data_IF_984062258681
#
_entry.id   IF_984062258681
#
_cell.length_a   1.000
_cell.length_b   1.000
_cell.length_c   1.000
_cell.angle_alpha   90.00
_cell.angle_beta   90.00
_cell.angle_gamma   90.00
#
_symmetry.space_group_name_H-M   'P 1'
#
loop_
_entity.id
_entity.type
_entity.pdbx_description
1 polymer ?
#
# COMPACT_ATOMS: atom_id res chain seq x y z
N UNK A 1 -16.95 -8.52 9.34
CA UNK A 1 -16.15 -7.17 9.08
C UNK A 1 -14.90 -7.83 8.44
N UNK A 2 -14.08 -7.70 7.12
CA UNK A 2 -13.20 -7.92 7.12
C UNK A 2 -11.91 -6.22 7.57
N UNK A 3 -10.95 -7.30 7.99
CA UNK A 3 -9.56 -6.35 8.79
C UNK A 3 -8.68 -7.33 8.10
N UNK A 4 -6.91 -5.88 7.70
CA UNK A 4 -6.47 -6.29 7.44
C UNK A 4 -5.24 -6.26 8.49
N UNK A 5 -4.62 -7.11 9.18
CA UNK A 5 -3.65 -6.94 10.13
C UNK A 5 -2.06 -7.13 9.74
N UNK A 6 -1.15 -6.00 9.83
CA UNK A 6 -0.30 -6.13 10.19
C UNK A 6 0.64 -6.98 11.21
N UNK A 7 1.50 -8.45 10.75
CA UNK A 7 2.02 -8.76 11.72
C UNK A 7 3.54 -9.22 11.95
N UNK A 8 3.83 -9.01 12.98
CA UNK A 8 5.08 -9.37 12.86
C UNK A 8 5.37 -10.63 13.42
N UNK A 9 6.10 -11.77 13.10
CA UNK A 9 5.92 -13.30 13.63
C UNK A 9 7.78 -13.87 13.26
N UNK A 10 7.62 -14.89 14.41
CA UNK A 10 9.33 -15.64 14.08
C UNK A 10 9.17 -16.44 12.66
N UNK A 11 10.25 -16.31 12.12
CA UNK A 11 10.45 -17.13 10.88
C UNK A 11 11.20 -18.38 11.29
N UNK A 12 10.14 -19.26 11.75
CA UNK A 12 10.58 -20.94 12.12
C UNK A 12 9.13 -21.48 11.81
N UNK A 13 9.93 -23.22 11.35
CA UNK A 13 8.81 -24.01 11.46
C UNK A 13 7.29 -24.38 12.23
N UNK A 14 6.22 -24.12 11.67
CA UNK A 14 5.18 -23.38 13.04
C UNK A 14 4.28 -22.35 13.44
N UNK A 15 5.14 -21.32 13.31
CA UNK A 15 4.95 -19.80 13.80
C UNK A 15 3.53 -19.50 13.08
N UNK A 16 3.33 -19.15 11.87
CA UNK A 16 2.38 -19.05 11.10
C UNK A 16 1.15 -19.84 11.53
N UNK A 17 1.55 -21.16 11.83
CA UNK A 17 -0.09 -22.09 12.50
C UNK A 17 -0.12 -22.18 14.11
N UNK A 18 0.54 -21.73 14.46
CA UNK A 18 -0.09 -21.03 16.10
C UNK A 18 -0.65 -20.28 15.83
N UNK A 19 -0.07 -18.93 15.04
CA UNK A 19 -1.10 -17.40 14.92
C UNK A 19 -2.58 -18.33 14.70
N UNK A 20 -2.68 -18.72 13.53
CA UNK A 20 -3.54 -19.33 12.27
C UNK A 20 -4.75 -20.08 13.61
N UNK A 21 -3.96 -20.98 14.68
CA UNK A 21 -4.77 -21.63 15.26
C UNK A 21 -5.48 -20.58 16.57
N UNK A 22 -4.61 -19.89 17.18
CA UNK A 22 -5.16 -18.68 17.76
C UNK A 22 -6.09 -17.67 17.08
N UNK A 23 -6.01 -17.12 16.01
CA UNK A 23 -6.92 -16.55 15.09
C UNK A 23 -8.52 -17.40 15.37
N UNK A 24 -8.18 -18.58 15.01
CA UNK A 24 -9.20 -19.64 15.26
C UNK A 24 -10.46 -19.79 16.19
N UNK A 25 -9.55 -19.77 17.33
CA UNK A 25 -10.20 -19.73 18.46
C UNK A 25 -11.12 -18.51 18.97
N UNK A 26 -10.91 -17.60 18.29
CA UNK A 26 -11.92 -16.31 18.04
C UNK A 26 -12.89 -16.37 16.79
N UNK A 27 -13.32 -17.57 16.27
CA UNK A 27 -13.45 -17.52 14.97
C UNK A 27 -13.63 -16.77 14.01
N UNK A 28 -11.90 -16.13 13.80
CA UNK A 28 -11.40 -15.38 12.55
C UNK A 28 -11.32 -16.54 11.45
N UNK A 29 -12.11 -15.94 10.40
CA UNK A 29 -11.38 -16.27 8.88
C UNK A 29 -10.55 -15.99 8.08
N UNK A 30 -9.57 -16.70 7.76
CA UNK A 30 -8.01 -16.32 7.37
C UNK A 30 -8.62 -16.25 5.66
N UNK A 31 -8.61 -14.90 5.22
CA UNK A 31 -9.11 -14.82 3.60
C UNK A 31 -7.86 -14.57 2.91
N UNK A 32 -6.82 -14.13 3.78
CA UNK A 32 -5.16 -14.32 2.46
C UNK A 32 -4.45 -13.70 3.64
N UNK A 33 -3.22 -14.32 3.26
CA UNK A 33 -1.70 -14.06 3.36
C UNK A 33 -1.20 -14.04 3.03
N UNK A 34 -0.24 -12.83 2.75
CA UNK A 34 1.22 -12.01 2.07
C UNK A 34 1.86 -12.20 3.03
N UNK A 35 3.42 -12.34 2.64
CA UNK A 35 4.66 -11.86 2.82
C UNK A 35 4.73 -10.43 2.59
N UNK A 36 5.29 -10.16 3.25
CA UNK A 36 5.83 -8.38 2.98
C UNK A 36 7.50 -7.88 2.76
N UNK A 37 7.79 -8.88 3.77
CA UNK A 37 9.36 -8.28 4.24
C UNK A 37 10.16 -9.62 5.64
N UNK A 38 11.22 -10.22 4.83
CA UNK A 38 11.39 -11.25 5.24
C UNK A 38 12.72 -10.29 6.16
N UNK A 39 12.95 -10.11 7.68
CA UNK A 39 13.81 -9.51 8.30
C UNK A 39 15.31 -10.16 8.50
N UNK A 40 16.29 -9.53 8.94
CA UNK A 40 17.70 -10.00 8.56
C UNK A 40 17.75 -10.92 10.42
N UNK A 41 16.87 -11.02 11.06
CA UNK A 41 17.14 -11.16 12.69
C UNK A 41 16.11 -12.61 12.93
N UNK A 42 15.45 -12.98 11.87
CA UNK A 42 14.83 -14.58 11.67
C UNK A 42 13.64 -13.77 11.95
N UNK A 43 13.01 -12.49 11.74
CA UNK A 43 11.46 -11.96 11.95
C UNK A 43 10.73 -12.21 10.24
N UNK A 44 9.74 -12.29 10.46
CA UNK A 44 8.69 -12.00 8.77
C UNK A 44 7.58 -11.15 9.21
N UNK A 45 7.49 -10.28 8.28
CA UNK A 45 6.09 -9.18 8.31
C UNK A 45 5.40 -9.89 7.19
N UNK A 46 3.70 -10.32 7.86
CA UNK A 46 2.75 -11.01 7.33
C UNK A 46 1.68 -9.88 7.22
N UNK A 47 1.24 -9.56 6.07
CA UNK A 47 -0.27 -9.00 5.78
C UNK A 47 -1.43 -10.09 5.59
N UNK A 48 -2.15 -10.13 6.90
CA UNK A 48 -3.19 -11.14 6.55
C UNK A 48 -4.81 -10.16 6.84
N UNK A 49 -5.48 -10.64 5.65
CA UNK A 49 -6.73 -10.54 5.68
C UNK A 49 -7.91 -11.37 6.75
N UNK A 50 -8.55 -10.70 7.51
CA UNK A 50 -9.28 -11.33 8.36
C UNK A 50 -10.65 -11.35 8.45
N UNK A 51 -11.38 -12.19 7.90
CA UNK A 51 -13.08 -11.92 8.30
C UNK A 51 -13.51 -12.18 9.70
N UNK A 52 -13.72 -11.38 10.29
CA UNK A 52 -14.45 -11.73 11.91
C UNK A 52 -16.34 -11.70 11.59
N UNK A 53 -16.64 -12.56 12.03
CA UNK A 53 -18.18 -12.72 12.58
C UNK A 53 -18.97 -11.68 12.98
N UNK A 54 -20.13 -11.41 13.08
CA UNK A 54 -20.62 -10.20 13.35
C UNK A 54 -20.96 -10.18 14.67
N UNK A 55 -20.83 -9.04 15.40
CA UNK A 55 -20.87 -9.20 17.04
C UNK A 55 -19.39 -9.08 17.41
N UNK A 56 -18.25 -9.35 17.06
CA UNK A 56 -17.03 -9.93 17.01
C UNK A 56 -16.10 -8.52 17.40
N UNK A 57 -15.72 -8.63 17.98
CA UNK A 57 -14.27 -6.66 17.82
C UNK A 57 -13.14 -6.73 17.08
N UNK A 58 -12.36 -6.19 16.56
CA UNK A 58 -11.44 -6.14 16.21
C UNK A 58 -10.24 -6.33 17.52
N UNK A 59 -10.33 -6.12 18.46
CA UNK A 59 -9.73 -6.33 19.81
C UNK A 59 -9.68 -7.66 20.17
N UNK A 60 -10.54 -8.57 19.87
CA UNK A 60 -10.21 -10.08 19.92
C UNK A 60 -8.91 -10.93 18.94
N UNK A 61 -9.01 -9.90 18.19
CA UNK A 61 -7.82 -10.59 17.11
C UNK A 61 -6.57 -9.92 17.86
N UNK A 62 -6.36 -8.78 18.32
CA UNK A 62 -5.47 -8.04 19.32
C UNK A 62 -4.98 -9.17 20.43
N UNK A 63 -6.03 -9.27 21.45
CA UNK A 63 -6.17 -10.45 21.99
C UNK A 63 -5.08 -12.15 21.65
N UNK A 64 -5.90 -12.70 20.76
CA UNK A 64 -5.76 -14.03 20.19
C UNK A 64 -3.95 -14.08 19.75
N UNK A 65 -3.50 -13.12 19.22
CA UNK A 65 -2.53 -12.81 18.42
C UNK A 65 -1.39 -12.68 19.80
N UNK A 66 -1.17 -11.91 20.60
CA UNK A 66 -0.46 -11.27 21.61
C UNK A 66 -0.42 -12.59 22.71
N UNK A 67 -1.59 -13.71 22.19
CA UNK A 67 -0.68 -14.86 23.05
C UNK A 67 0.00 -15.85 22.22
N UNK A 68 0.30 -15.70 21.42
CA UNK A 68 0.93 -16.64 20.78
C UNK A 68 2.49 -16.03 20.94
N UNK A 69 3.49 -16.60 21.16
CA UNK A 69 4.92 -16.35 21.60
C UNK A 69 5.62 -15.41 20.34
N UNK A 70 6.34 -14.39 20.58
CA UNK A 70 6.88 -13.74 19.55
C UNK A 70 6.47 -12.87 18.54
N UNK A 71 4.89 -13.53 18.55
CA UNK A 71 3.91 -12.78 17.39
C UNK A 71 3.61 -11.20 18.35
N UNK A 72 3.72 -10.18 17.00
CA UNK A 72 3.33 -8.73 17.21
C UNK A 72 2.64 -7.97 16.31
N UNK A 73 1.51 -7.48 16.77
CA UNK A 73 1.02 -6.57 15.50
C UNK A 73 1.45 -5.09 15.33
N UNK A 74 1.60 -5.22 14.59
CA UNK A 74 2.52 -3.65 13.64
C UNK A 74 1.04 -2.93 13.34
N UNK A 75 0.25 -3.16 12.88
CA UNK A 75 -1.22 -2.33 12.60
C UNK A 75 -2.82 -3.20 12.47
N UNK A 76 -3.68 -3.09 12.80
CA UNK A 76 -4.92 -3.27 12.33
C UNK A 76 -5.81 -1.98 12.09
N UNK A 77 -6.31 -2.74 10.62
CA UNK A 77 -7.46 -1.49 9.97
C UNK A 77 -8.39 -2.23 9.67
N UNK A 78 -10.03 -1.66 9.33
CA UNK A 78 -10.72 -1.94 8.36
C UNK A 78 -10.06 -2.54 6.86
N UNK A 79 -10.69 -3.40 6.35
CA UNK A 79 -10.26 -3.85 4.52
C UNK A 79 -11.54 -4.26 3.78
N UNK A 80 -11.41 -3.40 2.64
CA UNK A 80 -12.36 -3.77 1.98
C UNK A 80 -11.84 -4.67 0.78
N UNK A 81 -11.75 -5.80 0.76
CA UNK A 81 -11.03 -6.20 -0.58
C UNK A 81 -10.03 -7.86 -0.35
N UNK A 82 -9.33 -8.23 -1.10
CA UNK A 82 -8.37 -9.47 -0.67
C UNK A 82 -7.20 -8.63 -1.02
N UNK A 83 -5.87 -9.14 -0.14
CA UNK A 83 -4.53 -8.95 -0.62
C UNK A 83 -4.49 -9.80 -1.85
N UNK A 84 -4.86 -9.77 -3.29
CA UNK A 84 -4.60 -10.74 -4.21
C UNK A 84 -3.62 -9.84 -5.47
N UNK A 85 -2.48 -10.96 -5.44
CA UNK A 85 -1.68 -10.40 -6.42
C UNK A 85 -1.67 -10.72 -7.94
N UNK A 86 -3.27 -11.53 -8.11
CA UNK A 86 -3.53 -11.59 -9.41
C UNK A 86 -4.25 -10.66 -9.62
N UNK A 87 -4.36 -9.36 -8.87
CA UNK A 87 -5.13 -7.93 -8.77
C UNK A 87 -3.82 -7.19 -9.85
N UNK A 88 -3.02 -7.14 -9.18
CA UNK A 88 -1.64 -6.82 -10.31
C UNK A 88 -1.34 -6.53 -11.60
N UNK A 89 -2.00 -8.04 -11.77
CA UNK A 89 -1.76 -8.54 -13.11
C UNK A 89 -2.71 -7.79 -14.18
N UNK A 90 -3.95 -7.96 -13.61
CA UNK A 90 -5.27 -7.33 -13.87
C UNK A 90 -5.16 -5.73 -14.12
N UNK A 91 -4.68 -5.42 -13.07
CA UNK A 91 -4.54 -3.85 -13.56
C UNK A 91 -3.35 -3.65 -14.72
N UNK A 92 -2.00 -4.34 -14.42
CA UNK A 92 -1.16 -4.59 -15.86
C UNK A 92 -1.91 -3.96 -17.17
N UNK A 93 -2.90 -5.39 -17.37
CA UNK A 93 -3.86 -5.76 -18.31
C UNK A 93 -4.76 -4.68 -18.82
N UNK A 94 -5.11 -4.18 -17.46
CA UNK A 94 -6.53 -3.04 -18.04
C UNK A 94 -5.68 -1.63 -18.55
N UNK A 95 -4.30 -1.52 -17.62
CA UNK A 95 -3.82 -0.54 -18.44
C UNK A 95 -3.45 -0.55 -19.86
N UNK A 96 -2.63 -1.73 -19.71
CA UNK A 96 -1.91 -1.80 -20.93
C UNK A 96 -2.85 -1.90 -22.35
N UNK A 97 -4.12 -2.38 -21.79
CA UNK A 97 -5.36 -2.12 -22.70
C UNK A 97 -5.90 -0.41 -23.87
N UNK A 98 -5.68 0.60 -22.75
CA UNK A 98 -5.62 1.85 -22.64
C UNK A 98 -5.22 2.75 -24.10
N UNK A 99 -5.82 2.93 -24.98
CA UNK A 99 -4.68 3.99 -25.57
C UNK A 99 -4.66 5.58 -25.04
N UNK A 100 -5.63 5.83 -23.69
CA UNK A 100 -5.49 7.46 -23.83
C UNK A 100 -4.62 7.18 -22.37
N UNK A 101 -3.43 7.94 -22.08
CA UNK A 101 -2.60 8.19 -21.21
C UNK A 101 -3.97 8.89 -19.65
N UNK A 102 -4.60 9.84 -20.05
CA UNK A 102 -5.34 10.32 -18.85
C UNK A 102 -6.12 9.04 -18.52
N UNK A 103 -6.59 8.46 -19.12
CA UNK A 103 -7.86 7.01 -18.47
C UNK A 103 -6.67 5.64 -18.09
N UNK A 104 -5.84 5.79 -18.47
CA UNK A 104 -4.82 4.61 -18.41
C UNK A 104 -4.36 5.08 -16.75
N UNK A 105 -3.87 6.55 -16.17
CA UNK A 105 -3.37 7.15 -15.23
C UNK A 105 -4.96 6.72 -13.94
N UNK A 106 -6.21 7.62 -14.14
CA UNK A 106 -7.35 6.75 -14.04
C UNK A 106 -7.17 5.21 -13.35
N UNK A 107 -6.95 4.27 -13.53
CA UNK A 107 -7.24 3.37 -13.77
C UNK A 107 -6.24 2.24 -13.14
N UNK A 108 -4.82 2.98 -12.90
CA UNK A 108 -3.45 3.49 -12.17
C UNK A 108 -3.79 3.71 -10.74
N UNK A 109 -4.75 4.65 -10.43
CA UNK A 109 -4.71 5.14 -9.40
C UNK A 109 -6.17 4.65 -8.82
N UNK A 110 -7.03 4.35 -9.46
CA UNK A 110 -8.09 3.45 -8.68
C UNK A 110 -7.54 2.26 -8.04
N UNK A 111 -6.82 1.35 -9.00
CA UNK A 111 -5.95 -0.05 -8.55
C UNK A 111 -5.00 0.05 -7.43
N UNK A 112 -4.14 0.70 -7.48
CA UNK A 112 -2.94 1.08 -6.45
C UNK A 112 -3.42 0.95 -5.14
N UNK A 113 -4.05 1.39 -4.58
CA UNK A 113 -4.98 1.32 -3.30
C UNK A 113 -5.15 -0.03 -2.81
N UNK A 114 -5.68 -1.07 -3.40
CA UNK A 114 -5.49 -2.23 -3.48
C UNK A 114 -4.87 -3.14 -3.76
N UNK A 115 -3.64 -3.20 -4.98
CA UNK A 115 -2.63 -4.11 -4.95
C UNK A 115 -1.65 -3.68 -4.11
N UNK A 116 -1.47 -2.27 -3.54
CA UNK A 116 0.22 -1.79 -2.63
C UNK A 116 -0.84 -1.48 -0.93
N UNK A 117 -1.91 -1.91 -0.70
CA UNK A 117 -2.32 -2.00 0.60
C UNK A 117 -2.61 -0.34 1.17
N UNK A 118 -2.42 0.46 0.37
CA UNK A 118 -2.81 1.89 0.21
C UNK A 118 -3.94 2.45 0.32
N UNK A 119 -4.26 3.92 1.31
CA UNK A 119 -6.14 4.25 1.24
C UNK A 119 -5.69 5.37 -0.20
N UNK A 120 -4.89 5.48 -0.59
CA UNK A 120 -4.76 6.30 -2.02
C UNK A 120 -3.88 6.79 -2.84
N UNK A 121 -3.91 6.81 -3.94
CA UNK A 121 -3.07 6.99 -5.26
C UNK A 121 -3.35 8.02 -6.11
N UNK A 122 -2.33 8.91 -6.30
CA UNK A 122 -2.32 10.18 -7.12
C UNK A 122 -1.12 9.53 -8.33
N UNK A 123 -1.41 10.34 -9.66
CA UNK A 123 -0.48 10.31 -10.52
C UNK A 123 -0.11 11.78 -10.77
N UNK A 124 1.10 12.53 -11.17
CA UNK A 124 1.39 13.72 -11.47
C UNK A 124 2.18 14.08 -12.60
N UNK A 125 2.12 14.97 -13.84
CA UNK A 125 3.33 15.24 -14.45
C UNK A 125 3.80 15.83 -14.23
N UNK A 126 4.83 15.59 -13.99
CA UNK A 126 6.41 16.57 -13.76
C UNK A 126 6.92 17.52 -15.03
N UNK A 127 6.51 17.09 -16.01
CA UNK A 127 6.82 18.18 -16.61
C UNK A 127 5.83 20.09 -16.01
N UNK A 128 6.94 21.00 -16.47
CA UNK A 128 6.55 22.40 -15.84
C UNK A 128 5.08 22.68 -17.00
N UNK A 129 4.03 23.21 -16.35
CA UNK A 129 3.55 23.33 -14.91
C UNK A 129 2.94 22.13 -14.36
N UNK A 130 3.77 21.84 -13.35
CA UNK A 130 3.60 20.11 -12.71
C UNK A 130 2.16 20.20 -12.36
N UNK A 131 1.40 18.90 -12.79
CA UNK A 131 -0.04 18.95 -12.47
C UNK A 131 -0.45 17.47 -12.29
N UNK A 132 -1.42 17.28 -11.31
CA UNK A 132 -2.18 16.19 -10.77
C UNK A 132 -2.73 15.94 -12.60
N UNK A 133 -2.79 14.23 -12.75
CA UNK A 133 -2.85 14.11 -13.83
C UNK A 133 -4.15 13.06 -13.30
N UNK A 134 -4.21 12.50 -12.18
CA UNK A 134 -5.01 11.39 -11.75
C UNK A 134 -4.81 11.18 -10.32
N UNK A 135 -6.07 11.19 -9.77
CA UNK A 135 -6.30 10.73 -8.33
C UNK A 135 -7.61 9.64 -7.78
N UNK A 136 -7.07 8.54 -7.21
CA UNK A 136 -8.04 7.51 -6.56
C UNK A 136 -9.41 8.67 -5.72
N UNK A 137 -10.28 7.41 -5.66
CA UNK A 137 -11.21 8.42 -5.05
C UNK A 137 -11.28 8.76 -3.39
N UNK A 138 -10.31 8.05 -2.82
CA UNK A 138 -10.00 8.41 -0.99
C UNK A 138 -8.65 9.41 -1.15
N UNK A 139 -8.08 9.87 -2.63
CA UNK A 139 -6.99 10.97 -2.84
C UNK A 139 -6.96 12.21 -1.98
N UNK A 140 -6.29 13.04 -1.19
CA UNK A 140 -6.16 14.64 -0.98
C UNK A 140 -6.89 15.39 -1.67
N UNK A 141 -7.73 16.27 -1.90
CA UNK A 141 -7.97 17.29 -2.86
C UNK A 141 -6.52 18.27 -2.83
N UNK A 142 -6.96 18.39 -4.62
CA UNK A 142 -6.11 18.90 -5.17
C UNK A 142 -6.04 20.41 -4.52
N UNK A 143 -4.94 20.68 -3.92
CA UNK A 143 -4.95 22.33 -2.96
C UNK A 143 -4.46 23.08 -4.62
N UNK A 144 -4.49 23.25 -5.55
CA UNK A 144 -4.07 23.82 -6.57
C UNK A 144 -2.31 24.37 -6.72
N UNK A 145 -1.95 23.70 -5.27
CA UNK A 145 -0.17 24.39 -5.49
C UNK A 145 0.43 23.66 -6.47
N UNK A 146 1.52 24.36 -7.18
CA UNK A 146 2.42 23.76 -8.22
C UNK A 146 3.70 23.86 -8.21
N UNK A 147 4.28 23.04 -7.00
CA UNK A 147 5.95 22.76 -7.11
C UNK A 147 6.87 23.20 -8.48
N UNK A 148 7.97 23.23 -8.31
CA UNK A 148 9.14 23.84 -9.29
C UNK A 148 9.39 22.93 -10.01
N UNK A 149 9.90 21.42 -9.01
CA UNK A 149 10.58 20.04 -9.00
C UNK A 149 10.06 19.29 -8.27
N UNK A 150 9.11 18.03 -8.66
CA UNK A 150 9.35 16.32 -8.00
C UNK A 150 10.53 16.09 -8.05
N UNK A 151 11.36 15.78 -6.86
CA UNK A 151 12.49 14.91 -7.03
C UNK A 151 12.35 13.17 -6.89
N UNK A 152 11.56 12.63 -7.51
CA UNK A 152 11.19 11.91 -7.67
C UNK A 152 12.34 10.58 -8.71
N UNK A 153 13.58 10.04 -8.86
CA UNK A 153 14.43 9.76 -9.68
C UNK A 153 14.11 7.98 -9.44
N UNK A 154 13.56 7.28 -7.99
CA UNK A 154 13.79 6.24 -7.80
C UNK A 154 12.47 5.86 -6.82
N UNK A 155 12.04 4.55 -7.24
CA UNK A 155 11.16 4.52 -5.76
C UNK A 155 11.56 4.81 -4.57
N UNK A 156 10.90 5.64 -3.95
CA UNK A 156 11.35 5.92 -1.87
C UNK A 156 10.18 6.28 -1.24
N UNK A 157 9.95 6.35 0.26
CA UNK A 157 9.57 6.91 0.84
C UNK A 157 9.42 8.37 1.06
N UNK A 158 8.19 9.30 0.86
CA UNK A 158 8.37 10.84 1.17
C UNK A 158 8.48 10.90 2.36
N UNK A 159 9.39 11.87 2.95
CA UNK A 159 9.51 13.19 4.31
C UNK A 159 8.42 14.27 3.98
N UNK A 160 7.48 14.37 4.05
CA UNK A 160 6.74 15.80 4.34
C UNK A 160 7.56 16.67 4.88
N UNK A 161 7.87 17.04 5.93
CA UNK A 161 8.99 17.45 6.89
C UNK A 161 10.07 18.12 6.47
N UNK A 162 10.39 16.86 4.88
CA UNK A 162 11.71 17.62 4.62
C UNK A 162 11.81 17.79 3.13
N UNK A 163 10.61 17.54 3.09
CA UNK A 163 10.29 17.93 1.26
C UNK A 163 9.21 19.12 0.90
N UNK A 164 9.58 20.48 0.75
CA UNK A 164 8.61 21.33 0.65
C UNK A 164 7.63 21.44 -0.65
N UNK A 165 7.92 20.59 -1.71
CA UNK A 165 7.01 20.02 -2.82
C UNK A 165 5.39 19.30 -2.64
N UNK A 166 5.78 18.51 -1.18
CA UNK A 166 5.06 17.93 -0.44
C UNK A 166 3.69 18.37 0.25
N UNK A 167 2.01 18.95 -0.42
CA UNK A 167 1.59 19.36 -0.02
C UNK A 167 0.76 18.83 1.28
N UNK A 168 0.55 19.47 2.26
CA UNK A 168 0.96 19.54 4.00
C UNK A 168 -0.77 18.61 4.01
N UNK A 169 -1.76 18.45 2.86
CA UNK A 169 -2.81 17.70 3.25
C UNK A 169 -2.62 16.26 3.02
N UNK A 170 -1.42 16.24 2.20
CA UNK A 170 -0.81 14.07 2.03
C UNK A 170 -0.37 13.87 3.11
N UNK A 171 0.10 14.88 3.83
CA UNK A 171 -0.05 14.18 5.39
C UNK A 171 -0.17 14.17 6.56
N UNK A 172 -1.63 14.60 6.42
CA UNK A 172 -2.62 14.82 7.17
C UNK A 172 -3.07 13.15 8.09
N UNK A 173 -3.00 13.51 9.53
CA UNK A 173 -3.72 12.02 10.25
C UNK A 173 -2.19 11.15 10.11
N UNK A 174 -0.85 11.74 10.02
CA UNK A 174 -0.18 10.82 10.25
C UNK A 174 0.28 10.27 8.89
N UNK A 175 0.11 10.58 7.57
CA UNK A 175 0.09 9.55 6.48
C UNK A 175 1.47 8.96 6.23
N UNK A 176 1.56 7.89 6.04
CA UNK A 176 3.06 7.19 5.30
C UNK A 176 3.13 7.56 3.99
N UNK A 177 3.91 7.77 3.51
CA UNK A 177 3.97 8.09 1.64
C UNK A 177 5.07 7.95 0.65
N UNK A 178 5.17 7.13 -0.39
CA UNK A 178 5.64 6.62 -0.61
C UNK A 178 5.35 7.32 -2.51
N UNK A 179 6.48 7.18 -3.62
CA UNK A 179 6.39 7.54 -4.85
C UNK A 179 7.50 6.73 -5.31
N UNK A 180 7.45 6.59 -6.85
CA UNK A 180 7.84 6.38 -7.91
C UNK A 180 7.74 6.86 -9.01
N UNK A 181 8.96 6.93 -10.12
CA UNK A 181 8.90 7.15 -11.36
C UNK A 181 8.17 6.54 -12.19
N UNK A 182 7.20 6.65 -13.34
CA UNK A 182 7.08 6.31 -14.72
C UNK A 182 7.53 6.15 -15.51
N UNK A 183 9.14 4.76 -15.43
CA UNK A 183 10.38 4.98 -15.65
C UNK A 183 10.31 5.30 -17.33
N UNK A 184 10.96 6.01 -17.97
CA UNK A 184 11.16 6.82 -19.39
C UNK A 184 9.72 7.52 -19.70
N UNK A 185 8.96 7.96 -18.73
CA UNK A 185 8.20 9.36 -18.80
C UNK A 185 8.50 10.55 -17.71
N UNK A 186 7.37 11.16 -17.66
CA UNK A 186 7.53 12.39 -17.07
C UNK A 186 6.78 12.31 -15.82
N UNK A 187 6.13 11.39 -15.96
CA UNK A 187 5.05 10.76 -14.54
C UNK A 187 5.30 10.35 -12.92
N UNK A 188 4.97 10.44 -11.98
CA UNK A 188 5.31 10.40 -10.87
C UNK A 188 4.18 9.52 -10.38
N UNK A 189 4.08 8.25 -9.79
CA UNK A 189 3.32 7.87 -8.86
C UNK A 189 3.46 7.97 -7.52
N UNK A 190 2.18 8.69 -6.94
CA UNK A 190 2.56 9.35 -4.98
C UNK A 190 1.68 7.97 -4.78
N UNK A 191 2.12 7.51 -3.64
CA UNK A 191 0.60 6.64 -3.22
C UNK A 191 0.68 7.14 -1.07
N UNK A 192 -0.57 6.99 -0.49
CA UNK A 192 -0.57 7.18 0.66
C UNK A 192 -1.08 6.50 1.40
N UNK A 193 -0.96 6.23 2.95
CA UNK A 193 -1.29 5.42 4.02
C UNK A 193 -1.74 5.93 5.05
N UNK A 194 -3.37 6.46 5.03
CA UNK A 194 -3.60 6.87 6.60
C UNK A 194 -3.37 6.67 7.86
N UNK A 195 -2.75 7.09 9.06
CA UNK A 195 -2.46 6.39 10.12
C UNK A 195 -1.52 5.30 9.82
N UNK A 196 -0.32 5.20 9.01
CA UNK A 196 0.43 4.07 8.79
C UNK A 196 -0.42 2.78 8.55
N UNK A 197 0.88 1.90 8.95
CA UNK A 197 2.28 2.14 9.38
C UNK A 197 2.93 2.15 7.96
N UNK A 198 3.66 2.46 8.49
CA UNK A 198 4.61 3.11 7.46
C UNK A 198 5.09 2.40 6.43
N UNK A 199 5.34 2.80 4.98
CA UNK A 199 6.07 1.72 3.82
C UNK A 199 7.30 1.00 4.27
N UNK A 200 7.34 -0.38 3.73
CA UNK A 200 8.34 -1.16 4.37
C UNK A 200 9.40 -1.38 2.93
N UNK A 201 10.64 -1.23 2.85
CA UNK A 201 11.85 -1.14 1.96
C UNK A 201 11.43 -2.28 0.60
N UNK A 202 10.21 -3.49 1.06
CA UNK A 202 9.98 -4.64 -0.67
C UNK A 202 8.39 -3.72 -1.05
N UNK A 203 8.08 -2.78 -0.10
CA UNK A 203 6.73 -2.40 -0.70
C UNK A 203 7.21 -1.14 -1.74
N UNK A 204 8.10 -0.58 -1.21
CA UNK A 204 8.33 0.91 -1.84
C UNK A 204 9.42 -0.22 -3.16
N UNK A 205 10.22 -0.83 -3.35
CA UNK A 205 10.81 -1.96 -4.19
C UNK A 205 9.66 -1.88 -5.10
N UNK A 206 8.72 -2.94 -4.45
CA UNK A 206 7.29 -3.09 -5.84
C UNK A 206 6.26 -1.89 -6.30
N UNK A 207 6.82 -1.26 -5.84
CA UNK A 207 5.84 0.27 -6.16
C UNK A 207 7.04 0.84 -7.47
N UNK A 208 8.26 0.35 -7.36
CA UNK A 208 9.17 1.04 -8.39
C UNK A 208 9.00 -0.34 -9.83
N UNK A 209 9.08 -1.31 -9.19
CA UNK A 209 8.69 -2.65 -10.22
C UNK A 209 7.52 -2.01 -10.93
N UNK A 210 6.40 -1.84 -10.24
CA UNK A 210 5.09 -1.19 -11.28
C UNK A 210 5.63 -0.06 -12.22
N UNK A 211 5.83 1.00 -11.49
CA UNK A 211 6.85 1.94 -12.18
C UNK A 211 7.34 1.77 -13.21
N UNK A 212 8.33 0.60 -13.53
CA UNK A 212 8.97 0.46 -14.50
C UNK A 212 8.09 0.08 -15.29
N UNK A 213 7.29 -1.08 -15.34
CA UNK A 213 6.23 -1.90 -16.24
C UNK A 213 5.32 -0.87 -17.07
N UNK A 214 4.86 -0.23 -15.71
CA UNK A 214 3.74 1.04 -16.22
C UNK A 214 4.28 1.84 -16.88
N UNK A 215 5.47 2.57 -16.62
CA UNK A 215 6.21 3.52 -17.84
C UNK A 215 6.33 2.94 -18.89
N UNK A 216 6.73 1.53 -19.38
CA UNK A 216 6.85 0.87 -20.45
C UNK A 216 5.66 0.98 -21.16
N UNK A 217 4.57 0.72 -20.75
CA UNK A 217 3.21 0.95 -21.83
C UNK A 217 3.15 1.99 -21.98
N UNK A 218 3.18 3.57 -21.45
CA UNK A 218 2.83 4.96 -21.78
C UNK A 218 3.91 5.19 -22.62
N UNK A 219 5.17 3.98 -23.26
CA UNK A 219 5.78 4.95 -24.45
C UNK A 219 5.63 4.91 -25.56
#
# INVERSE_FOLDING_TARGET
MSFLVRVLIPDKPGSLGLLADALGNVNANIQSVDIVENFPDGTVMDDIVIELPQGTMADEIITAAQGVDGVEIDSIRPFSGRVDRRGQISLLADVASKKNVTAAMQEVCAAIPKALTSNWAIVINNNAPISRVAGSDAAPEDDGSIPTNIDVDTARVLHPEREAWIPESWALLDSALAAAPLVGTNYVIVMGRVGGPDYLASEVEHLGHLGTILGAFLR
#
